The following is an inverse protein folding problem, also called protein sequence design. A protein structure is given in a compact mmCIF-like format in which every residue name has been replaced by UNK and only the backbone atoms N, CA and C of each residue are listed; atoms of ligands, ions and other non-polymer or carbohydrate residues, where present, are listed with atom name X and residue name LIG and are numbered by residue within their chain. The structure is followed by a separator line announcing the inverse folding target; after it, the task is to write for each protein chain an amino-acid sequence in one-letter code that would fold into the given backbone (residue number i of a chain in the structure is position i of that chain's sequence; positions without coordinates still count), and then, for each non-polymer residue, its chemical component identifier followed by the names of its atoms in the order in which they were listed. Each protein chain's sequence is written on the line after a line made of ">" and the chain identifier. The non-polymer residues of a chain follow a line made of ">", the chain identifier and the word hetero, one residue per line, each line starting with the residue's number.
data_IF_783476116315
#
_entry.id   IF_783476116315
#
_cell.length_a   1.000
_cell.length_b   1.000
_cell.length_c   1.000
_cell.angle_alpha   90.00
_cell.angle_beta   90.00
_cell.angle_gamma   90.00
#
_symmetry.space_group_name_H-M   'P 1'
#
loop_
_entity.id
_entity.type
_entity.pdbx_description
1 polymer ?
#
# COMPACT_ATOMS: atom_id res chain seq x y z
N UNK A 1 6.59 -7.72 23.06
CA UNK A 1 7.09 -8.75 22.04
C UNK A 1 6.34 -7.98 21.09
N UNK A 2 7.11 -7.56 20.01
CA UNK A 2 7.18 -7.01 19.02
C UNK A 2 6.26 -7.96 17.52
N UNK A 3 4.95 -8.07 17.28
CA UNK A 3 3.88 -8.80 16.61
C UNK A 3 3.86 -8.31 15.41
N UNK A 4 3.86 -6.92 15.17
CA UNK A 4 3.32 -6.31 14.04
C UNK A 4 4.08 -5.55 13.38
N UNK A 5 5.17 -5.15 13.77
CA UNK A 5 6.65 -4.15 13.22
C UNK A 5 8.01 -4.98 13.78
N UNK A 6 8.51 -5.19 13.05
CA UNK A 6 9.92 -5.40 12.65
C UNK A 6 10.88 -3.99 12.65
N UNK A 7 11.90 -4.07 13.65
CA UNK A 7 13.09 -2.82 13.89
C UNK A 7 14.05 -3.48 12.61
N UNK A 8 14.51 -2.71 12.16
CA UNK A 8 15.39 -3.32 11.16
C UNK A 8 16.69 -2.07 10.86
N UNK A 9 18.02 -1.78 11.47
CA UNK A 9 18.33 -1.36 11.66
C UNK A 9 18.20 -0.48 12.45
N UNK A 10 17.26 -0.25 13.37
CA UNK A 10 16.78 0.86 14.72
C UNK A 10 15.49 1.33 13.60
N UNK A 11 14.92 1.29 12.66
CA UNK A 11 13.78 1.56 11.94
C UNK A 11 12.74 0.25 12.11
N UNK A 12 11.75 1.02 12.29
CA UNK A 12 10.10 -0.19 12.34
C UNK A 12 9.54 -0.11 10.63
N UNK A 13 9.66 -1.28 10.43
CA UNK A 13 9.30 -2.13 9.62
C UNK A 13 7.86 -1.65 9.01
N UNK A 14 7.10 -1.14 8.42
CA UNK A 14 5.65 -1.06 8.08
C UNK A 14 5.27 -1.94 6.70
N UNK A 15 4.20 -2.16 6.83
CA UNK A 15 3.60 -2.95 5.85
C UNK A 15 2.19 -2.48 5.60
N UNK A 16 2.26 -1.86 4.13
CA UNK A 16 0.97 -1.84 3.32
C UNK A 16 0.67 -2.97 1.95
N UNK A 17 -0.87 -2.92 2.06
CA UNK A 17 -1.46 -3.54 1.29
C UNK A 17 -1.84 -2.49 -0.21
N UNK A 18 -1.38 -2.69 -1.53
CA UNK A 18 -2.11 -1.60 -2.46
C UNK A 18 -3.41 -2.11 -3.24
N UNK A 19 -3.77 -1.53 -4.01
CA UNK A 19 -4.32 -2.37 -4.94
C UNK A 19 -4.92 -1.01 -5.79
N UNK A 20 -5.62 -1.61 -7.19
CA UNK A 20 -6.40 -0.76 -8.15
C UNK A 20 -6.62 -0.92 -9.09
N UNK A 21 -7.11 -0.22 -9.71
CA UNK A 21 -8.02 -0.56 -11.05
C UNK A 21 -7.07 -0.15 -12.27
N UNK A 22 -7.07 -0.73 -13.24
CA UNK A 22 -6.21 -0.30 -14.78
C UNK A 22 -7.30 0.33 -15.59
N UNK A 23 -7.21 0.98 -16.00
CA UNK A 23 -7.80 2.04 -17.13
C UNK A 23 -8.01 1.24 -18.28
N UNK A 24 -9.04 1.91 -19.50
CA UNK A 24 -8.87 1.87 -20.65
C UNK A 24 -7.67 1.57 -21.63
N UNK A 25 -6.66 3.17 -20.92
CA UNK A 25 -5.60 3.20 -21.77
C UNK A 25 -4.71 2.30 -21.30
N UNK A 26 -4.35 1.44 -19.76
CA UNK A 26 -3.67 0.10 -19.61
C UNK A 26 -4.10 -0.87 -20.42
N UNK A 27 -5.39 -1.12 -20.28
CA UNK A 27 -6.15 -2.35 -21.20
C UNK A 27 -5.27 -2.33 -22.57
N UNK A 28 -5.53 -1.02 -23.38
CA UNK A 28 -5.00 -1.20 -24.51
C UNK A 28 -3.71 -1.45 -24.90
N UNK A 29 -2.55 -1.27 -23.65
CA UNK A 29 -1.21 -1.33 -23.60
C UNK A 29 -0.39 -2.49 -23.27
N UNK A 30 -1.96 -3.54 -22.41
CA UNK A 30 -1.75 -4.74 -22.50
C UNK A 30 -1.47 -5.65 -23.59
N UNK A 31 -2.76 -5.64 -24.35
CA UNK A 31 -3.43 -5.63 -25.34
C UNK A 31 -2.07 -6.05 -26.48
N UNK A 32 -1.09 -4.51 -26.88
CA UNK A 32 -0.55 -3.72 -27.72
C UNK A 32 0.94 -4.89 -27.40
N UNK A 33 1.01 -4.81 -25.92
CA UNK A 33 2.35 -5.75 -25.81
C UNK A 33 1.93 -6.55 -24.42
N UNK A 34 1.34 -7.90 -24.89
CA UNK A 34 0.81 -8.87 -23.82
C UNK A 34 2.26 -9.15 -22.97
N UNK A 35 3.71 -9.57 -23.16
CA UNK A 35 4.73 -9.83 -22.91
C UNK A 35 5.10 -8.45 -21.39
N UNK A 36 4.92 -7.52 -21.25
CA UNK A 36 4.98 -6.73 -20.40
C UNK A 36 4.60 -7.31 -18.94
N UNK A 37 5.87 -7.14 -17.88
CA UNK A 37 5.90 -7.42 -16.44
C UNK A 37 5.62 -5.84 -15.69
N UNK A 38 4.65 -6.62 -15.16
CA UNK A 38 3.72 -5.68 -14.24
C UNK A 38 4.09 -5.55 -12.67
N UNK A 39 4.89 -6.66 -12.25
CA UNK A 39 5.13 -7.28 -11.18
C UNK A 39 6.50 -6.49 -11.29
N UNK A 40 7.50 -6.64 -11.99
CA UNK A 40 8.85 -5.66 -12.52
C UNK A 40 8.49 -4.28 -11.95
N UNK A 41 7.70 -3.69 -12.65
CA UNK A 41 7.37 -1.95 -13.05
C UNK A 41 7.14 -1.79 -11.66
N UNK A 42 6.52 -2.47 -10.75
CA UNK A 42 5.61 -2.21 -9.49
C UNK A 42 6.83 -2.18 -8.32
N UNK A 43 7.77 -3.43 -8.58
CA UNK A 43 9.02 -3.51 -7.86
C UNK A 43 9.46 -2.50 -7.84
N UNK A 44 10.43 -1.93 -8.98
CA UNK A 44 11.32 -0.64 -9.03
C UNK A 44 10.19 0.57 -8.44
N UNK A 45 8.99 0.59 -8.57
CA UNK A 45 8.42 2.13 -8.09
C UNK A 45 8.26 2.37 -6.30
N UNK A 46 8.21 0.55 -6.21
CA UNK A 46 8.33 0.58 -4.50
C UNK A 46 9.81 0.76 -4.01
N UNK A 47 10.93 0.60 -4.66
CA UNK A 47 12.04 0.69 -4.27
C UNK A 47 12.80 2.30 -4.44
N UNK A 48 12.11 2.55 -5.76
CA UNK A 48 12.20 3.90 -5.47
C UNK A 48 11.67 5.12 -4.40
N UNK A 49 10.99 4.84 -3.93
CA UNK A 49 10.52 5.44 -2.49
C UNK A 49 11.01 4.77 -1.15
N UNK A 50 12.06 3.83 -0.92
CA UNK A 50 12.54 2.96 -0.15
C UNK A 50 11.59 1.96 0.53
N UNK A 51 10.56 1.45 -0.43
CA UNK A 51 10.15 0.06 -0.10
C UNK A 51 10.30 -1.32 -0.73
N UNK A 52 9.76 -2.11 -0.16
CA UNK A 52 9.99 -3.43 -0.80
C UNK A 52 9.08 -4.38 -1.50
N UNK A 53 8.85 -4.51 -2.40
CA UNK A 53 7.40 -5.40 -3.03
C UNK A 53 7.58 -6.64 -2.53
N UNK A 54 6.91 -7.33 -1.49
CA UNK A 54 6.57 -8.34 -1.00
C UNK A 54 5.89 -9.56 -1.92
N UNK A 55 4.93 -9.07 -2.64
CA UNK A 55 4.39 -9.84 -3.78
C UNK A 55 3.72 -8.92 -4.68
N UNK A 56 3.12 -9.13 -5.90
CA UNK A 56 2.01 -8.61 -6.27
C UNK A 56 1.24 -9.21 -7.53
N UNK A 57 0.23 -9.22 -7.29
CA UNK A 57 -0.40 -9.84 -8.21
C UNK A 57 -1.61 -9.44 -9.12
N UNK A 58 -2.04 -9.63 -10.87
CA UNK A 58 -2.70 -9.01 -11.17
C UNK A 58 -4.11 -9.83 -10.92
N UNK A 59 -5.24 -9.67 -10.49
CA UNK A 59 -6.23 -10.44 -10.24
C UNK A 59 -7.84 -9.64 -11.03
N UNK A 60 -8.77 -10.64 -10.61
CA UNK A 60 -10.13 -9.91 -11.05
C UNK A 60 -10.74 -9.84 -9.96
N UNK A 61 -11.60 -8.91 -10.11
CA UNK A 61 -12.49 -8.64 -9.46
C UNK A 61 -12.81 -7.36 -9.18
N UNK A 62 -12.87 -7.08 -7.76
CA UNK A 62 -13.51 -5.27 -7.82
C UNK A 62 -12.34 -4.80 -8.00
N UNK A 63 -11.10 -5.05 -7.56
CA UNK A 63 -10.20 -4.46 -8.44
C UNK A 63 -9.10 -5.45 -9.05
N UNK A 64 -8.24 -4.76 -9.98
CA UNK A 64 -7.28 -5.73 -11.01
C UNK A 64 -5.88 -5.93 -10.31
N UNK A 65 -5.09 -5.35 -9.29
CA UNK A 65 -3.80 -5.40 -8.62
C UNK A 65 -3.82 -5.36 -7.28
N UNK A 66 -3.67 -6.29 -7.09
CA UNK A 66 -2.99 -6.56 -5.29
C UNK A 66 -1.34 -6.53 -4.95
N UNK A 67 -0.73 -5.53 -4.29
CA UNK A 67 0.69 -5.53 -4.01
C UNK A 67 0.17 -5.52 -2.53
N UNK A 68 1.89 -6.37 -1.67
CA UNK A 68 2.21 -5.81 -0.52
C UNK A 68 3.41 -5.33 -0.76
N UNK A 69 3.64 -4.00 0.06
CA UNK A 69 4.76 -3.68 0.54
C UNK A 69 5.15 -3.23 1.58
N UNK A 70 6.70 -3.95 1.98
CA UNK A 70 7.75 -3.33 3.62
C UNK A 70 8.16 -2.57 3.41
N UNK A 71 8.76 -1.52 4.29
CA UNK A 71 9.52 -0.80 4.68
C UNK A 71 9.44 0.20 5.94
N UNK A 72 10.27 0.85 5.98
CA UNK A 72 10.31 2.24 6.69
C UNK A 72 9.88 3.28 5.82
N UNK A 73 8.76 3.37 5.21
CA UNK A 73 8.20 4.49 4.41
C UNK A 73 7.01 5.10 5.18
N UNK A 74 7.42 6.51 4.98
CA UNK A 74 6.23 7.52 5.75
C UNK A 74 4.99 7.70 4.69
N UNK A 75 4.17 8.68 5.20
CA UNK A 75 2.72 8.49 4.77
C UNK A 75 3.20 9.40 3.08
N UNK A 76 3.88 10.10 3.22
CA UNK A 76 4.52 10.94 1.75
C UNK A 76 4.61 10.17 0.69
N UNK A 77 5.65 9.29 1.21
CA UNK A 77 5.71 8.03 0.17
C UNK A 77 4.93 7.47 -0.14
N UNK A 78 3.97 7.29 0.21
CA UNK A 78 3.02 6.14 -0.07
C UNK A 78 1.81 7.19 -0.82
N UNK A 79 1.90 8.51 -0.31
CA UNK A 79 1.11 9.61 -1.31
C UNK A 79 1.70 9.63 -2.60
N UNK A 80 3.31 9.81 -2.71
CA UNK A 80 3.84 9.80 -4.08
C UNK A 80 3.52 8.33 -5.02
N UNK A 81 3.52 7.46 -4.73
CA UNK A 81 3.37 6.50 -5.45
C UNK A 81 1.70 6.44 -5.85
N UNK A 82 0.86 6.54 -5.09
CA UNK A 82 -0.53 6.85 -5.67
C UNK A 82 -0.56 8.06 -6.85
N UNK A 83 0.52 9.35 -6.45
CA UNK A 83 0.55 10.40 -7.35
C UNK A 83 1.02 10.01 -8.58
N UNK A 84 1.71 9.58 -8.74
CA UNK A 84 3.16 8.85 -9.97
C UNK A 84 1.87 7.79 -10.42
N UNK A 85 1.45 6.84 -10.30
CA UNK A 85 0.73 5.92 -11.00
C UNK A 85 -0.56 6.15 -11.65
N UNK A 86 -1.21 7.22 -10.66
CA UNK A 86 -2.41 7.70 -11.33
C UNK A 86 -2.28 8.92 -12.43
N UNK A 87 -1.28 9.37 -12.26
CA UNK A 87 -0.98 11.21 -13.09
C UNK A 87 -0.80 9.79 -14.92
N UNK A 88 -0.45 8.84 -14.84
CA UNK A 88 -0.52 8.56 -15.87
C UNK A 88 -1.16 8.05 -16.67
N UNK A 89 -2.68 7.97 -16.12
CA UNK A 89 -3.70 8.03 -16.95
C UNK A 89 -3.47 6.53 -16.97
N UNK A 90 -3.08 5.50 -16.50
CA UNK A 90 -3.33 4.16 -16.96
C UNK A 90 -3.99 3.23 -15.30
N UNK A 91 -3.46 3.65 -13.86
CA UNK A 91 -4.32 3.14 -12.80
C UNK A 91 -5.22 4.48 -12.22
N UNK A 92 -6.44 3.92 -11.63
CA UNK A 92 -7.19 4.83 -10.83
C UNK A 92 -8.20 3.75 -9.56
N UNK A 93 -8.48 4.53 -8.85
CA UNK A 93 -8.43 3.94 -7.56
C UNK A 93 -7.76 3.32 -7.04
N UNK A 94 -6.47 3.94 -6.77
CA UNK A 94 -5.21 3.38 -6.15
C UNK A 94 -5.55 3.46 -4.66
N UNK A 95 -5.72 2.48 -3.79
CA UNK A 95 -5.88 2.49 -2.18
C UNK A 95 -4.74 1.68 -1.79
N UNK A 96 -4.33 2.30 -0.60
CA UNK A 96 -3.61 1.98 -0.25
C UNK A 96 -4.61 1.78 1.38
N UNK A 97 -3.66 0.16 2.42
CA UNK A 97 -3.76 -0.07 3.71
C UNK A 97 -2.57 -0.28 4.40
N UNK A 98 -2.95 0.04 5.50
CA UNK A 98 -1.37 0.41 6.33
C UNK A 98 -1.98 -0.75 7.57
N UNK A 99 -1.30 -1.89 7.70
CA UNK A 99 -1.20 -2.73 8.74
C UNK A 99 -1.06 -1.80 10.15
N UNK A 100 -1.89 -2.41 10.94
CA UNK A 100 -2.31 -1.83 12.47
C UNK A 100 -2.19 -2.71 13.04
N UNK A 101 -1.79 -1.95 14.48
CA UNK A 101 -1.73 -3.19 15.55
C UNK A 101 -2.73 -2.84 16.55
N UNK A 102 -3.97 -4.00 16.42
CA UNK A 102 -5.20 -3.53 16.86
C UNK A 102 -5.21 -3.68 18.54
N UNK A 103 -4.21 -4.32 19.30
CA UNK A 103 -4.00 -4.37 20.26
C UNK A 103 -3.36 -3.41 20.81
N UNK A 104 -2.51 -2.39 20.20
CA UNK A 104 -1.88 -1.16 20.81
C UNK A 104 -2.72 -0.25 20.48
N UNK A 105 -3.90 -0.02 19.45
CA UNK A 105 -4.61 0.94 19.10
C UNK A 105 -6.11 0.89 20.36
N UNK A 106 -6.29 -0.31 20.88
CA UNK A 106 -7.53 -0.41 21.63
C UNK A 106 -6.78 -0.44 22.61
N UNK A 107 -5.51 -0.55 23.46
CA UNK A 107 -4.87 0.41 24.64
C UNK A 107 -4.95 1.48 24.60
N UNK A 108 -4.26 2.37 23.80
CA UNK A 108 -4.76 3.83 23.63
C UNK A 108 -6.50 4.00 23.51
N UNK A 109 -6.77 3.38 22.94
CA UNK A 109 -8.84 3.40 23.32
C UNK A 109 -9.28 3.88 24.81
N UNK A 110 -8.37 2.63 25.44
CA UNK A 110 -8.76 2.54 26.67
C UNK A 110 -8.27 3.84 27.67
N UNK A 111 -7.16 4.43 27.87
CA UNK A 111 -6.72 5.64 27.96
C UNK A 111 -7.68 6.73 27.37
N UNK A 112 -8.05 7.02 26.46
CA UNK A 112 -8.76 8.19 25.62
C UNK A 112 -10.01 8.32 26.45
N UNK A 113 -10.60 6.83 26.78
CA UNK A 113 -12.10 6.42 26.81
C UNK A 113 -12.45 6.67 28.48
N UNK A 114 -10.78 7.13 28.89
CA UNK A 114 -11.00 6.98 30.59
C UNK A 114 -11.39 8.59 30.87
N UNK A 115 -11.49 9.66 29.80
CA UNK A 115 -11.24 10.91 30.22
C UNK A 115 -12.59 11.28 29.13
N UNK A 116 -13.10 10.58 28.44
CA UNK A 116 -13.90 11.33 27.25
C UNK A 116 -15.52 10.77 27.95
N UNK A 117 -16.14 12.30 27.18
CA UNK A 117 -17.90 12.27 27.59
C UNK A 117 -18.15 12.07 26.22
N UNK A 118 -19.12 11.21 26.11
CA UNK A 118 -19.74 11.10 25.10
C UNK A 118 -20.82 12.21 25.05
N UNK A 119 -21.14 12.46 23.39
CA UNK A 119 -22.32 13.32 22.76
C UNK A 119 -24.03 13.40 23.43
N UNK A 120 -24.06 11.55 23.16
CA UNK A 120 -24.94 11.11 23.81
C UNK A 120 -24.86 10.47 25.31
#
# INVERSE_FOLDING_TARGET
>A
MLRSYKLIKGKLMKKYIVMGNYTAKAFQGFIKDPSQDRAAAATQLSEAVGGKMVSFDIVRGTYDFFGVITGDVGFEATAAVKLAVESTGTITNFTILEKMDINKAAELATKAMAGYKPAG
#
